data_IF_634918928668
#
_entry.id   IF_634918928668
#
_cell.length_a   1.000
_cell.length_b   1.000
_cell.length_c   1.000
_cell.angle_alpha   90.00
_cell.angle_beta   90.00
_cell.angle_gamma   90.00
#
_symmetry.space_group_name_H-M   'P 1'
#
loop_
_entity.id
_entity.type
_entity.pdbx_description
1 polymer ?
#
# COMPACT_ATOMS: atom_id res chain seq x y z
N UNK A 1 0.03 11.76 -4.14
CA UNK A 1 -0.95 12.74 -3.35
C UNK A 1 -1.67 10.87 -2.77
N UNK A 2 -1.41 9.74 -3.86
CA UNK A 2 -2.55 9.09 -3.13
C UNK A 2 -1.72 7.80 -2.38
N UNK A 3 -0.54 7.54 -2.24
CA UNK A 3 -0.06 7.29 -1.42
C UNK A 3 -0.07 8.29 0.21
N UNK A 4 0.11 9.37 0.25
CA UNK A 4 0.41 10.53 0.88
C UNK A 4 -0.77 10.41 2.05
N UNK A 5 -1.64 10.72 1.14
CA UNK A 5 -3.85 10.54 1.82
C UNK A 5 -3.73 9.33 2.34
N UNK A 6 -3.08 7.97 2.25
CA UNK A 6 -3.54 6.90 2.37
C UNK A 6 -4.63 6.31 1.90
N UNK A 7 -4.95 6.74 0.26
CA UNK A 7 -5.48 5.87 -0.57
C UNK A 7 -5.18 4.45 -1.01
N UNK A 8 -3.55 4.92 -1.41
CA UNK A 8 -3.27 2.88 -1.38
C UNK A 8 -3.84 1.81 -0.62
N UNK A 9 -4.30 2.23 0.64
CA UNK A 9 -4.61 1.10 1.49
C UNK A 9 -5.81 0.23 0.76
N UNK A 10 -6.66 1.08 -0.05
CA UNK A 10 -7.80 0.25 -0.52
C UNK A 10 -7.50 -0.25 -1.39
N UNK A 11 -8.55 -1.47 -1.76
CA UNK A 11 -7.99 -2.35 -2.87
C UNK A 11 -8.72 -2.09 -4.22
N UNK A 12 -10.27 -1.20 -3.83
CA UNK A 12 -10.89 -1.18 -5.51
C UNK A 12 -11.38 0.74 -5.85
N UNK A 13 -11.10 1.16 -6.51
CA UNK A 13 -11.56 2.50 -7.06
C UNK A 13 -12.76 3.12 -6.33
N UNK A 14 -14.00 2.43 -6.15
CA UNK A 14 -14.99 2.76 -5.53
C UNK A 14 -14.73 2.69 -4.18
N UNK A 15 -13.59 2.12 -3.24
CA UNK A 15 -13.57 2.70 -2.00
C UNK A 15 -12.76 3.42 -1.85
N UNK A 16 -11.54 3.90 -2.85
CA UNK A 16 -10.89 5.54 -2.71
C UNK A 16 -11.82 6.52 -3.23
N UNK A 17 -12.82 6.42 -4.09
CA UNK A 17 -13.77 7.89 -4.23
C UNK A 17 -14.78 7.73 -2.82
N UNK A 18 -15.11 7.13 -2.60
CA UNK A 18 -15.73 7.36 -1.54
C UNK A 18 -14.80 7.95 -0.42
N UNK A 19 -13.62 7.41 0.06
CA UNK A 19 -13.21 7.78 0.87
C UNK A 19 -12.19 9.47 0.22
N UNK A 20 -12.37 9.42 -0.96
CA UNK A 20 -12.21 11.23 -1.41
C UNK A 20 -13.16 11.97 -1.43
N UNK A 21 -14.67 11.17 -0.96
CA UNK A 21 -15.79 12.01 -0.37
C UNK A 21 -15.84 12.64 0.80
N UNK A 22 -15.14 11.65 1.57
CA UNK A 22 -14.84 12.26 3.30
C UNK A 22 -13.19 13.46 3.33
N UNK A 23 -12.17 13.05 2.25
CA UNK A 23 -11.22 14.24 2.38
C UNK A 23 -12.31 15.69 1.84
N UNK A 24 -12.99 15.70 0.96
CA UNK A 24 -13.90 16.56 0.74
C UNK A 24 -14.71 17.01 1.73
N UNK A 25 -15.36 16.00 2.93
CA UNK A 25 -16.41 16.77 4.26
C UNK A 25 -15.26 17.41 4.61
N UNK A 26 -14.05 16.92 5.14
CA UNK A 26 -12.86 17.15 5.96
C UNK A 26 -12.82 18.56 5.70
N UNK A 27 -12.31 19.08 4.13
CA UNK A 27 -11.97 20.17 3.61
C UNK A 27 -13.05 21.44 3.72
N UNK A 28 -14.03 20.86 3.73
CA UNK A 28 -15.37 21.75 3.98
C UNK A 28 -15.46 22.37 5.59
N UNK A 29 -15.43 21.42 6.28
CA UNK A 29 -15.19 21.22 7.73
C UNK A 29 -13.98 22.34 8.47
N UNK A 30 -13.09 22.04 8.16
CA UNK A 30 -12.14 22.84 8.47
C UNK A 30 -10.99 23.12 7.57
N UNK A 31 -10.44 24.49 8.18
CA UNK A 31 -9.33 25.07 6.91
C UNK A 31 -8.37 24.41 6.69
N UNK A 32 -7.70 25.31 5.81
CA UNK A 32 -6.38 24.44 5.50
C UNK A 32 -5.54 24.08 6.26
N UNK A 33 -5.55 25.30 7.16
CA UNK A 33 -4.13 25.38 8.11
C UNK A 33 -4.35 24.08 9.06
N UNK A 34 -5.58 23.90 9.22
CA UNK A 34 -5.83 22.45 10.37
C UNK A 34 -5.38 21.14 9.70
N UNK A 35 -6.13 20.76 8.39
CA UNK A 35 -5.71 20.00 7.78
C UNK A 35 -3.89 19.71 7.29
N UNK A 36 -3.38 20.71 7.37
CA UNK A 36 -2.46 20.86 6.72
C UNK A 36 -1.30 20.54 8.03
N UNK A 37 -1.35 21.19 9.45
CA UNK A 37 -1.07 20.48 10.30
C UNK A 37 -1.27 18.82 10.67
N UNK A 38 -2.27 18.47 10.22
CA UNK A 38 -2.65 17.45 11.36
C UNK A 38 -2.02 16.14 10.09
N UNK A 39 -1.69 16.78 8.77
CA UNK A 39 -0.56 16.15 7.82
C UNK A 39 0.93 15.97 8.35
N UNK A 40 1.57 17.25 8.62
CA UNK A 40 2.40 17.50 9.03
C UNK A 40 3.05 16.71 10.42
N UNK A 41 1.60 17.14 11.34
CA UNK A 41 1.84 16.03 13.00
C UNK A 41 1.53 15.14 12.79
N UNK A 42 1.19 14.06 11.86
CA UNK A 42 0.42 12.56 11.84
C UNK A 42 -0.42 12.48 12.47
N UNK A 43 -1.50 13.76 12.42
CA UNK A 43 -2.96 13.36 13.14
C UNK A 43 -3.95 13.33 12.59
N UNK A 44 -3.77 13.36 10.70
CA UNK A 44 -4.92 13.07 9.78
C UNK A 44 -5.93 11.96 10.64
N UNK A 45 -5.67 10.77 10.65
CA UNK A 45 -6.46 10.71 11.66
C UNK A 45 -7.65 10.77 12.82
N UNK A 46 -6.76 11.19 13.37
CA UNK A 46 -7.54 12.27 14.79
C UNK A 46 -8.38 13.05 14.43
N UNK A 47 -7.89 14.14 13.31
CA UNK A 47 -8.66 14.80 12.50
C UNK A 47 -10.15 14.49 11.90
N UNK A 48 -9.93 13.36 11.60
CA UNK A 48 -10.80 12.89 10.75
C UNK A 48 -12.39 12.55 11.49
N UNK A 49 -11.32 11.86 12.65
CA UNK A 49 -12.61 11.32 13.90
C UNK A 49 -13.01 12.39 14.78
N UNK A 50 -11.99 13.51 15.27
CA UNK A 50 -12.70 14.93 15.71
C UNK A 50 -13.56 15.33 15.13
N UNK A 51 -13.95 15.57 13.84
CA UNK A 51 -14.92 15.91 12.98
C UNK A 51 -15.88 14.60 12.92
N UNK A 52 -15.77 13.71 13.52
CA UNK A 52 -17.22 13.13 13.50
C UNK A 52 -16.90 12.31 12.21
N UNK A 53 -16.42 12.05 11.31
CA UNK A 53 -16.82 11.58 10.06
C UNK A 53 -16.11 9.81 10.53
N UNK A 54 -15.94 9.30 11.71
CA UNK A 54 -15.91 7.72 12.24
C UNK A 54 -16.72 6.89 11.27
N UNK A 55 -18.15 7.41 11.50
CA UNK A 55 -19.11 6.25 11.25
C UNK A 55 -18.79 6.28 9.95
N UNK A 56 -18.89 7.02 8.61
CA UNK A 56 -18.82 7.11 7.28
C UNK A 56 -17.35 6.47 6.77
N UNK A 57 -16.41 6.63 7.61
CA UNK A 57 -15.24 5.42 7.52
C UNK A 57 -15.95 4.51 7.96
N UNK A 58 -16.16 4.28 9.03
CA UNK A 58 -16.81 2.35 8.98
C UNK A 58 -17.51 1.94 8.13
N UNK A 59 -18.98 2.35 7.35
CA UNK A 59 -19.33 2.02 6.28
C UNK A 59 -18.71 1.78 4.85
N UNK A 60 -17.07 2.32 5.14
CA UNK A 60 -16.15 2.03 3.57
C UNK A 60 -15.97 0.37 3.85
N UNK A 61 -16.04 -0.54 5.04
CA UNK A 61 -15.87 -1.20 5.12
C UNK A 61 -16.84 -2.58 5.85
N UNK A 62 -18.16 -2.50 5.67
CA UNK A 62 -19.31 -3.02 6.60
C UNK A 62 -19.04 -3.92 7.57
N UNK A 63 -17.89 -5.10 6.50
CA UNK A 63 -17.80 -6.68 7.17
C UNK A 63 -16.12 -6.27 7.94
N UNK A 64 -15.32 -5.31 7.51
CA UNK A 64 -14.22 -5.74 8.59
C UNK A 64 -13.77 -4.03 8.61
N UNK A 65 -14.76 -3.67 9.22
CA UNK A 65 -14.31 -1.90 9.84
C UNK A 65 -12.87 -1.95 10.68
N UNK A 66 -12.90 -2.48 12.12
CA UNK A 66 -12.30 -2.52 12.51
C UNK A 66 -10.89 -2.69 12.77
N UNK A 67 -10.54 -3.68 11.65
CA UNK A 67 -9.51 -4.26 10.93
C UNK A 67 -8.66 -2.99 9.92
N UNK A 68 -9.78 -2.89 9.08
CA UNK A 68 -9.30 -1.58 7.91
C UNK A 68 -8.69 -0.03 8.96
N UNK A 69 -9.58 -0.08 9.27
CA UNK A 69 -9.71 1.40 9.96
C UNK A 69 -8.15 1.30 10.90
N UNK A 70 -7.90 0.15 11.68
CA UNK A 70 -6.59 0.11 12.15
C UNK A 70 -5.49 0.34 10.71
N UNK A 71 -5.31 -0.52 10.22
CA UNK A 71 -4.46 -0.17 9.19
C UNK A 71 -4.73 1.11 8.49
N UNK A 72 -5.31 2.06 8.72
CA UNK A 72 -5.79 3.24 7.94
C UNK A 72 -5.14 4.18 9.18
N UNK A 73 -5.31 4.19 10.32
CA UNK A 73 -4.89 4.56 11.25
C UNK A 73 -3.07 4.29 11.47
N UNK A 74 -2.87 3.11 11.16
CA UNK A 74 -1.56 2.72 11.52
C UNK A 74 -0.95 3.55 10.09
N UNK A 75 -0.90 3.30 8.95
CA UNK A 75 -0.63 4.00 8.01
C UNK A 75 -0.45 5.68 7.83
N UNK A 76 -1.46 6.45 8.67
CA UNK A 76 -1.29 7.92 8.60
C UNK A 76 -0.51 8.43 9.97
N UNK A 77 -0.32 7.60 10.69
CA UNK A 77 0.40 7.55 11.88
C UNK A 77 2.10 7.61 11.41
N UNK A 78 2.32 6.92 10.53
CA UNK A 78 3.80 5.62 10.08
C UNK A 78 4.76 6.97 9.94
N UNK A 79 5.53 7.05 10.65
CA UNK A 79 6.53 8.30 9.90
C UNK A 79 7.62 8.00 9.34
N UNK A 80 7.74 6.29 8.87
CA UNK A 80 8.55 6.00 7.47
C UNK A 80 7.82 4.95 7.06
N UNK A 81 7.97 5.40 5.68
CA UNK A 81 6.63 4.62 4.70
C UNK A 81 7.67 3.17 4.28
N UNK A 82 6.64 2.28 4.23
CA UNK A 82 7.01 0.96 3.59
C UNK A 82 6.89 1.40 2.03
N UNK A 83 7.97 0.42 1.83
CA UNK A 83 8.24 0.42 0.40
C UNK A 83 7.41 -0.50 -0.50
N UNK A 84 6.33 -0.94 0.25
CA UNK A 84 5.49 -1.97 -0.43
C UNK A 84 4.38 -1.15 -1.24
N UNK A 85 4.19 -0.09 -0.55
CA UNK A 85 3.37 1.39 -1.12
C UNK A 85 3.69 1.36 -2.49
N UNK A 86 5.07 1.94 -2.68
CA UNK A 86 5.41 2.10 -4.17
C UNK A 86 5.40 0.90 -4.71
N UNK A 87 5.88 -0.09 -4.29
CA UNK A 87 5.88 -1.65 -5.16
C UNK A 87 4.00 -1.31 -5.69
N UNK A 88 3.09 -1.26 -4.55
CA UNK A 88 1.71 -1.38 -4.98
C UNK A 88 1.24 -0.42 -6.30
N UNK A 89 1.38 0.76 -6.16
CA UNK A 89 1.23 2.09 -6.90
C UNK A 89 2.35 1.48 -8.55
N UNK A 90 3.54 1.34 -8.62
CA UNK A 90 4.02 0.40 -10.07
C UNK A 90 3.60 -0.31 -10.79
N UNK A 91 2.80 -1.99 -9.48
CA UNK A 91 2.65 -2.79 -10.42
C UNK A 91 0.93 -2.01 -10.77
N UNK A 92 0.03 -1.51 -10.08
CA UNK A 92 -1.17 -1.02 -10.28
C UNK A 92 -1.03 -0.01 -11.21
N UNK A 93 0.01 1.04 -11.48
CA UNK A 93 -0.23 1.79 -12.41
C UNK A 93 0.66 2.14 -13.54
N UNK A 94 1.95 1.33 -13.07
CA UNK A 94 3.00 1.59 -13.99
C UNK A 94 3.74 3.19 -14.74
N UNK A 95 3.58 4.08 -13.66
CA UNK A 95 3.41 4.70 -13.68
C UNK A 95 5.16 5.55 -13.82
N UNK A 96 6.05 5.94 -14.78
CA UNK A 96 7.52 6.40 -15.02
C UNK A 96 8.16 7.17 -13.83
N UNK A 97 7.47 7.82 -12.72
CA UNK A 97 7.38 8.07 -11.41
C UNK A 97 8.04 7.19 -10.86
N UNK A 98 7.69 5.62 -11.01
CA UNK A 98 8.70 4.80 -10.04
C UNK A 98 9.15 3.86 -10.72
N UNK A 99 9.50 4.03 -11.89
CA UNK A 99 10.50 3.60 -12.35
C UNK A 99 11.66 4.18 -11.68
N UNK A 100 12.46 2.71 -11.34
CA UNK A 100 13.83 3.53 -10.88
C UNK A 100 13.98 3.54 -9.16
N UNK A 101 13.28 3.24 -8.52
CA UNK A 101 13.15 3.46 -7.47
C UNK A 101 13.70 2.25 -6.45
N UNK A 102 14.40 2.66 -6.07
CA UNK A 102 15.90 1.85 -5.60
C UNK A 102 14.91 0.63 -4.71
N UNK A 103 14.32 0.97 -3.77
CA UNK A 103 13.68 -0.43 -2.90
C UNK A 103 12.79 -1.30 -3.51
N UNK A 104 11.96 -0.80 -5.10
CA UNK A 104 11.44 -1.67 -5.50
C UNK A 104 12.59 -2.51 -5.76
N UNK A 105 13.02 -1.95 -6.61
CA UNK A 105 14.44 -3.46 -7.24
C UNK A 105 15.21 -3.93 -6.41
N UNK A 106 15.54 -3.55 -5.40
CA UNK A 106 16.48 -4.48 -4.11
C UNK A 106 15.45 -4.98 -3.42
N UNK A 107 14.18 -4.54 -2.95
CA UNK A 107 13.80 -5.33 -1.79
C UNK A 107 12.80 -6.55 -2.60
N UNK A 108 12.00 -6.07 -3.63
CA UNK A 108 10.94 -6.89 -4.44
C UNK A 108 11.52 -7.77 -5.50
N UNK A 109 13.18 -7.45 -5.65
CA UNK A 109 13.78 -8.27 -6.52
C UNK A 109 13.50 -8.01 -8.06
N UNK A 110 12.91 -7.07 -8.51
CA UNK A 110 13.01 -6.11 -9.69
C UNK A 110 14.55 -6.31 -10.40
N UNK A 111 15.33 -5.88 -9.78
CA UNK A 111 17.01 -6.18 -9.88
C UNK A 111 17.45 -7.16 -10.06
N UNK A 112 16.77 -8.34 -10.51
CA UNK A 112 17.00 -9.85 -10.40
C UNK A 112 16.17 -9.87 -12.12
N UNK A 113 15.31 -9.43 -12.87
CA UNK A 113 14.58 -9.59 -14.15
C UNK A 113 15.77 -9.18 -15.01
N UNK A 114 15.98 -10.15 -16.23
CA UNK A 114 16.86 -9.53 -17.27
C UNK A 114 16.50 -9.65 -17.94
N UNK A 115 14.76 -9.51 -18.50
CA UNK A 115 13.74 -9.29 -19.59
C UNK A 115 12.78 -8.74 -19.20
N UNK A 116 12.13 -7.61 -20.02
CA UNK A 116 10.64 -6.66 -19.78
C UNK A 116 9.65 -7.95 -19.77
N UNK A 117 9.87 -9.04 -20.11
CA UNK A 117 8.68 -10.09 -20.15
C UNK A 117 8.78 -10.87 -18.23
N UNK A 118 10.34 -10.60 -17.97
CA UNK A 118 9.96 -11.18 -16.65
C UNK A 118 10.16 -10.42 -15.68
N UNK A 119 9.89 -8.88 -15.97
CA UNK A 119 9.48 -7.65 -14.89
C UNK A 119 7.91 -7.82 -15.36
N UNK A 120 7.72 -7.83 -16.56
CA UNK A 120 5.82 -7.87 -16.74
C UNK A 120 5.35 -9.22 -15.52
N UNK A 121 5.94 -9.86 -15.96
CA UNK A 121 5.33 -11.18 -15.12
C UNK A 121 5.42 -10.81 -13.34
N UNK A 122 6.41 -10.69 -13.16
CA UNK A 122 6.62 -10.31 -11.71
C UNK A 122 5.78 -9.19 -10.98
N UNK A 123 5.44 -7.70 -12.23
CA UNK A 123 4.73 -7.01 -11.34
C UNK A 123 2.76 -7.67 -11.51
N UNK A 124 2.62 -8.54 -12.70
CA UNK A 124 1.57 -9.38 -12.57
C UNK A 124 1.21 -10.34 -11.22
N UNK A 125 2.92 -10.80 -10.95
CA UNK A 125 2.42 -11.79 -9.31
C UNK A 125 2.22 -10.49 -8.24
N UNK A 126 2.95 -9.46 -8.06
CA UNK A 126 2.81 -9.22 -7.60
C UNK A 126 1.08 -8.38 -7.38
N UNK A 127 0.66 -7.66 -8.11
CA UNK A 127 -1.04 -7.14 -8.58
C UNK A 127 -1.74 -8.30 -7.95
N UNK A 128 -1.63 -9.58 -8.78
CA UNK A 128 -2.63 -10.52 -8.15
C UNK A 128 -2.44 -10.52 -6.56
N UNK A 129 -1.14 -10.78 -5.73
CA UNK A 129 -1.00 -10.77 -4.42
C UNK A 129 -1.83 -9.56 -3.84
N UNK A 130 -1.52 -8.21 -4.35
CA UNK A 130 -1.66 -6.67 -3.36
C UNK A 130 -3.46 -7.07 -3.50
N UNK A 131 -3.78 -7.33 -4.94
CA UNK A 131 -5.33 -6.67 -4.88
C UNK A 131 -6.21 -8.14 -3.90
N UNK A 132 -5.57 -9.11 -3.65
CA UNK A 132 -6.27 -10.47 -3.28
C UNK A 132 -7.11 -10.37 -1.99
N UNK A 133 -8.03 -10.31 -1.45
CA UNK A 133 -8.68 -9.81 -0.09
C UNK A 133 -8.82 -10.26 0.90
N UNK A 134 -7.26 -11.30 1.11
CA UNK A 134 -7.00 -12.21 2.38
C UNK A 134 -6.19 -12.04 2.54
N UNK A 135 -5.05 -10.83 1.23
CA UNK A 135 -3.35 -10.46 1.54
C UNK A 135 -3.62 -8.92 2.21
N UNK A 136 -2.22 -8.45 3.14
CA UNK A 136 -2.10 -7.53 3.33
C UNK A 136 -0.40 -7.22 3.22
N UNK A 137 -0.83 -5.70 2.10
CA UNK A 137 0.77 -5.40 1.53
C UNK A 137 1.73 -4.93 2.70
N UNK A 138 1.55 -5.15 3.92
CA UNK A 138 2.49 -4.42 5.04
C UNK A 138 3.13 -6.30 5.33
N UNK A 139 2.41 -7.34 5.17
CA UNK A 139 3.39 -8.61 5.15
C UNK A 139 3.47 -9.32 4.39
N UNK A 140 3.75 -8.34 3.38
CA UNK A 140 4.76 -8.76 1.92
C UNK A 140 5.99 -7.52 2.20
N UNK A 141 5.79 -6.60 3.14
CA UNK A 141 6.99 -5.50 3.35
C UNK A 141 7.57 -6.75 4.45
N UNK A 142 7.10 -6.79 5.32
CA UNK A 142 7.53 -7.84 6.37
C UNK A 142 8.33 -9.08 6.28
N UNK A 143 7.64 -9.73 4.90
CA UNK A 143 8.78 -10.93 4.31
C UNK A 143 9.65 -10.07 3.30
N UNK A 144 10.05 -9.41 3.16
CA UNK A 144 10.62 -8.66 1.98
C UNK A 144 12.14 -8.32 3.11
N UNK A 145 11.93 -7.64 4.11
CA UNK A 145 12.83 -7.89 5.29
C UNK A 145 13.27 -8.72 5.97
N UNK A 146 12.69 -9.68 5.67
CA UNK A 146 13.07 -11.46 5.92
C UNK A 146 13.67 -12.47 4.92
N UNK A 147 13.93 -11.08 4.24
CA UNK A 147 14.49 -12.39 3.16
C UNK A 147 13.61 -13.57 2.37
N UNK A 148 11.80 -13.19 2.87
CA UNK A 148 11.43 -14.70 2.64
C UNK A 148 9.95 -14.08 1.65
N UNK A 149 10.42 -13.64 0.49
CA UNK A 149 9.22 -13.11 -0.55
C UNK A 149 9.08 -14.32 -1.06
N UNK A 150 9.35 -15.12 -1.56
CA UNK A 150 8.98 -16.19 -2.31
C UNK A 150 8.03 -17.19 -1.53
N UNK A 151 8.67 -17.58 -0.40
CA UNK A 151 8.09 -18.33 0.52
C UNK A 151 6.07 -17.69 1.14
N UNK A 152 6.60 -16.30 1.10
CA UNK A 152 5.14 -15.79 1.40
C UNK A 152 3.84 -15.65 0.25
N UNK A 153 4.71 -15.03 -1.09
CA UNK A 153 3.86 -14.95 -1.85
C UNK A 153 3.19 -15.84 -2.25
N UNK A 154 4.27 -17.83 -2.24
CA UNK A 154 3.39 -18.46 -2.47
C UNK A 154 2.46 -19.15 -2.18
N UNK A 155 1.69 -18.53 -1.04
CA UNK A 155 0.73 -19.49 0.03
C UNK A 155 -0.04 -18.17 -0.83
N UNK A 156 -0.28 -17.40 -1.51
CA UNK A 156 -1.07 -16.89 -2.16
C UNK A 156 -1.52 -16.87 -3.87
N UNK A 157 -0.58 -16.77 -4.11
CA UNK A 157 -0.05 -17.17 -5.72
C UNK A 157 0.38 -18.34 -6.46
N UNK A 158 -0.30 -18.85 -7.25
CA UNK A 158 0.57 -19.64 -7.76
C UNK A 158 2.15 -19.39 -8.56
N UNK A 159 2.95 -19.76 -8.09
CA UNK A 159 4.37 -19.23 -8.75
C UNK A 159 5.37 -20.69 -9.52
N UNK A 160 5.90 -19.77 -10.61
CA UNK A 160 6.61 -20.81 -11.28
C UNK A 160 7.97 -20.68 -10.50
N UNK A 161 8.67 -21.79 -10.31
CA UNK A 161 10.17 -22.09 -10.07
C UNK A 161 11.02 -21.00 -10.09
N UNK A 162 10.95 -20.49 -11.28
CA UNK A 162 11.98 -19.00 -11.62
C UNK A 162 11.76 -17.71 -10.87
N UNK A 163 10.50 -17.78 -10.49
CA UNK A 163 10.24 -16.46 -9.48
C UNK A 163 11.37 -16.59 -8.33
N UNK A 164 11.74 -18.16 -7.66
CA UNK A 164 12.62 -18.44 -6.66
C UNK A 164 13.62 -17.55 -6.67
N UNK A 165 14.38 -17.49 -7.84
CA UNK A 165 15.57 -16.86 -8.32
C UNK A 165 15.44 -14.62 -8.40
N UNK A 166 14.09 -14.56 -8.83
CA UNK A 166 13.35 -13.19 -9.00
C UNK A 166 13.71 -12.91 -7.68
N UNK A 167 12.61 -13.33 -6.70
CA UNK A 167 12.75 -12.97 -5.66
C UNK A 167 13.37 -12.76 -4.22
N UNK A 168 15.00 -13.06 -4.85
CA UNK A 168 15.84 -12.72 -3.79
C UNK A 168 16.49 -11.35 -3.29
N UNK A 169 16.44 -10.69 -2.39
CA UNK A 169 17.00 -9.79 -1.94
C UNK A 169 17.88 -9.93 -0.88
N UNK A 170 18.90 -8.83 -0.73
CA UNK A 170 19.93 -8.68 0.19
C UNK A 170 19.09 -9.12 1.67
N UNK A 171 18.26 -8.96 2.10
CA UNK A 171 17.78 -9.25 3.37
C UNK A 171 18.07 -11.01 3.50
N UNK A 172 17.87 -11.36 5.31
CA UNK A 172 18.25 -9.83 6.53
C UNK A 172 19.96 -9.27 6.23
N UNK A 173 19.76 -8.29 6.50
CA UNK A 173 21.46 -8.13 6.71
C UNK A 173 21.99 -8.06 8.06
#
# INVERSE_FOLDING_TARGET
>A
MWIEFGFCIFRHEEEEMRFGGLYINLLRICSFEEVHEAYRSRTLFTLLVSKGLEPELRRLWPWKADQEIRRLQAFLAEEFRRSVWDLKHFVLYGDEKYEGIPAIYVDYGFMNCKSQEETQELKDVYKTYLLKGDTDPVDLHNAAIKGKIFEHVAKFVKLRKRFKKLMVNPYPL
#
